data_IF_808936050127
#
_entry.id   IF_808936050127
#
_cell.length_a   1.000
_cell.length_b   1.000
_cell.length_c   1.000
_cell.angle_alpha   90.00
_cell.angle_beta   90.00
_cell.angle_gamma   90.00
#
_symmetry.space_group_name_H-M   'P 1'
#
loop_
_entity.id
_entity.type
_entity.pdbx_description
1 polymer ?
#
# COMPACT_ATOMS: atom_id res chain seq x y z
N UNK A 1 13.19 3.64 -7.54
CA UNK A 1 15.02 4.21 -7.95
C UNK A 1 14.59 4.05 -9.76
N UNK A 2 14.05 3.00 -10.34
CA UNK A 2 13.92 2.71 -11.55
C UNK A 2 12.82 3.28 -12.54
N UNK A 3 11.60 4.21 -12.17
CA UNK A 3 10.43 4.27 -12.86
C UNK A 3 10.70 5.26 -13.81
N UNK A 4 10.63 5.27 -15.34
CA UNK A 4 10.67 5.58 -16.37
C UNK A 4 10.56 7.25 -16.13
N UNK A 5 11.11 8.25 -16.81
CA UNK A 5 11.11 9.69 -16.75
C UNK A 5 9.88 9.80 -16.78
N UNK A 6 8.74 9.31 -17.32
CA UNK A 6 7.80 10.01 -18.46
C UNK A 6 6.56 9.74 -17.52
N UNK A 7 6.55 8.78 -16.35
CA UNK A 7 5.94 7.79 -15.19
C UNK A 7 6.26 8.97 -14.16
N UNK A 8 7.76 9.24 -13.81
CA UNK A 8 7.91 10.56 -12.81
C UNK A 8 7.35 11.60 -13.01
N UNK A 9 7.32 12.12 -14.33
CA UNK A 9 7.25 13.17 -14.30
C UNK A 9 5.16 13.00 -14.55
N UNK A 10 4.86 12.18 -15.10
CA UNK A 10 3.35 12.32 -15.08
C UNK A 10 2.12 12.19 -14.32
N UNK A 11 2.69 11.30 -13.41
CA UNK A 11 2.33 10.97 -11.84
C UNK A 11 1.59 12.09 -11.02
N UNK A 12 0.25 12.06 -10.53
CA UNK A 12 -0.50 12.84 -9.76
C UNK A 12 -0.12 12.87 -8.34
N UNK A 13 0.11 11.42 -8.02
CA UNK A 13 0.19 11.53 -6.50
C UNK A 13 1.03 9.79 -6.31
N UNK A 14 1.13 9.34 -4.53
CA UNK A 14 1.55 8.18 -4.35
C UNK A 14 0.43 7.96 -3.35
N UNK A 15 0.46 6.64 -3.39
CA UNK A 15 -0.34 5.75 -2.24
C UNK A 15 0.62 5.23 -1.20
N UNK A 16 0.76 5.15 -0.19
CA UNK A 16 1.53 4.93 1.08
C UNK A 16 0.34 4.00 1.84
N UNK A 17 0.53 2.45 1.37
CA UNK A 17 0.36 1.38 1.85
C UNK A 17 1.32 0.81 2.91
N UNK A 18 1.25 0.03 3.48
CA UNK A 18 2.37 -0.97 4.48
C UNK A 18 3.39 -0.26 4.71
N UNK A 19 4.06 0.76 4.26
CA UNK A 19 5.33 1.82 5.44
C UNK A 19 4.52 2.66 5.61
N UNK A 20 4.77 2.89 7.25
CA UNK A 20 4.79 4.14 8.10
C UNK A 20 4.53 5.48 6.98
N UNK A 21 3.53 6.07 7.02
CA UNK A 21 3.40 7.19 6.47
C UNK A 21 4.46 8.66 6.71
N UNK A 22 4.79 8.78 8.13
CA UNK A 22 6.05 9.24 8.79
C UNK A 22 7.34 9.52 8.16
N UNK A 23 7.85 8.40 7.69
CA UNK A 23 8.69 7.75 7.09
C UNK A 23 8.62 7.77 5.69
N UNK A 24 7.78 7.19 4.54
CA UNK A 24 7.64 6.94 3.41
C UNK A 24 7.39 8.79 2.77
N UNK A 25 6.66 9.74 3.01
CA UNK A 25 6.10 10.69 2.61
C UNK A 25 7.32 11.59 2.67
N UNK A 26 8.22 12.11 3.37
CA UNK A 26 10.05 12.57 3.50
C UNK A 26 10.73 11.96 2.25
N UNK A 27 10.64 10.60 2.52
CA UNK A 27 11.45 9.69 1.17
C UNK A 27 10.95 10.18 -0.09
N UNK A 28 9.63 9.94 -0.37
CA UNK A 28 8.92 10.52 -1.74
C UNK A 28 9.07 11.74 -1.72
N UNK A 29 9.40 12.91 -1.14
CA UNK A 29 9.70 14.23 -1.51
C UNK A 29 11.23 13.99 -1.76
N UNK A 30 12.25 13.53 -0.91
CA UNK A 30 13.66 13.41 -1.69
C UNK A 30 13.89 12.73 -3.10
N UNK A 31 12.94 11.57 -3.21
CA UNK A 31 12.77 11.12 -4.82
C UNK A 31 12.38 11.71 -5.78
N UNK A 32 11.29 12.81 -5.14
CA UNK A 32 10.48 13.90 -6.39
C UNK A 32 11.77 14.88 -6.56
N UNK A 33 12.03 15.29 -5.21
CA UNK A 33 13.32 16.27 -5.74
C UNK A 33 14.72 15.97 -6.75
N UNK A 34 15.07 14.33 -6.05
CA UNK A 34 16.23 13.96 -7.19
C UNK A 34 16.14 13.64 -8.62
N UNK A 35 14.61 13.58 -8.54
CA UNK A 35 14.07 13.84 -10.53
C UNK A 35 13.73 15.38 -10.80
N UNK A 36 14.08 16.06 -10.40
CA UNK A 36 13.71 17.48 -10.58
C UNK A 36 12.23 17.62 -10.33
N UNK A 37 11.44 16.89 -9.55
CA UNK A 37 9.88 17.28 -9.63
C UNK A 37 9.47 18.55 -8.40
N UNK A 38 8.99 18.87 -8.27
CA UNK A 38 8.36 19.99 -7.30
C UNK A 38 7.28 18.98 -6.48
N UNK A 39 7.49 18.89 -5.13
CA UNK A 39 6.49 17.89 -4.43
C UNK A 39 5.33 18.73 -3.72
N UNK A 40 5.36 20.36 -4.19
CA UNK A 40 4.35 21.28 -3.80
C UNK A 40 2.91 20.66 -5.08
N UNK A 41 3.51 19.94 -5.81
CA UNK A 41 2.54 19.33 -7.12
C UNK A 41 2.34 18.19 -7.16
N UNK A 42 2.19 17.69 -6.37
CA UNK A 42 2.21 15.73 -6.17
C UNK A 42 1.68 15.68 -4.95
N UNK A 43 0.54 14.69 -4.56
CA UNK A 43 -0.30 14.37 -3.80
C UNK A 43 0.45 13.22 -2.90
N UNK A 44 -0.14 12.95 -1.87
CA UNK A 44 0.72 12.30 -0.88
C UNK A 44 -0.95 11.07 -0.12
N UNK A 45 -1.05 9.82 0.08
CA UNK A 45 -2.27 9.39 0.13
C UNK A 45 -1.53 8.54 0.95
N UNK A 46 -1.97 8.61 2.16
CA UNK A 46 -1.39 7.57 3.19
C UNK A 46 -2.91 6.82 3.36
N UNK A 47 -2.54 5.17 3.56
CA UNK A 47 -3.46 4.26 3.52
C UNK A 47 -3.33 3.19 4.09
N UNK A 48 -4.05 2.41 4.50
CA UNK A 48 -3.50 0.65 5.49
C UNK A 48 -4.09 1.39 7.06
N UNK A 49 -4.68 0.74 8.01
CA UNK A 49 -4.51 0.85 9.03
C UNK A 49 -4.91 2.40 9.61
N UNK A 50 -5.62 2.89 9.32
CA UNK A 50 -5.48 4.18 9.59
C UNK A 50 -6.71 4.44 10.50
N UNK A 51 -6.76 5.08 11.54
CA UNK A 51 -7.58 5.68 12.68
C UNK A 51 -7.56 7.98 12.61
N UNK A 52 -8.71 7.96 13.39
CA UNK A 52 -8.72 9.29 13.34
C UNK A 52 -7.49 10.21 14.18
N UNK A 53 -6.53 9.36 14.88
CA UNK A 53 -5.72 9.47 16.09
C UNK A 53 -4.35 9.51 14.81
N UNK A 54 -3.75 8.19 13.86
CA UNK A 54 -3.26 8.24 13.11
C UNK A 54 -3.19 9.36 12.17
N UNK A 55 -4.34 9.74 11.47
CA UNK A 55 -4.80 10.61 10.66
C UNK A 55 -4.25 12.16 10.91
N UNK A 56 -4.79 12.75 12.46
CA UNK A 56 -4.07 13.71 13.29
C UNK A 56 -2.39 13.78 13.08
N UNK A 57 -2.05 12.49 13.41
CA UNK A 57 -0.51 12.45 13.68
C UNK A 57 0.50 12.91 12.36
N UNK A 58 -0.40 11.88 11.46
CA UNK A 58 0.10 12.16 10.02
C UNK A 58 0.12 13.66 9.68
N UNK A 59 -0.79 14.23 9.92
CA UNK A 59 -0.87 15.67 9.37
C UNK A 59 -0.46 16.54 10.07
N UNK A 60 0.15 16.49 11.29
CA UNK A 60 1.02 16.75 12.17
C UNK A 60 2.00 17.41 11.30
N UNK A 61 2.80 15.96 11.18
CA UNK A 61 4.01 16.06 10.75
C UNK A 61 4.35 15.92 9.25
N UNK A 62 3.31 16.08 8.29
CA UNK A 62 3.60 15.61 7.13
C UNK A 62 2.78 16.63 6.40
N UNK A 63 1.92 18.03 6.77
CA UNK A 63 1.34 18.76 6.45
C UNK A 63 2.56 20.03 5.36
N UNK A 64 1.81 19.85 4.40
CA UNK A 64 2.73 20.89 3.70
C UNK A 64 4.26 20.22 3.08
N UNK A 65 4.77 19.06 3.58
CA UNK A 65 5.65 18.31 2.65
C UNK A 65 4.96 17.64 0.90
N UNK A 66 4.25 17.98 0.56
CA UNK A 66 3.55 17.50 -0.05
C UNK A 66 2.62 18.68 -0.67
N UNK A 67 1.97 18.61 -1.83
CA UNK A 67 1.05 19.81 -2.50
C UNK A 67 -0.19 19.39 -1.70
N UNK A 68 -0.89 17.79 -2.10
CA UNK A 68 -1.94 17.61 -1.03
C UNK A 68 -1.98 16.38 -0.77
N UNK A 69 -1.89 16.47 0.67
CA UNK A 69 -2.29 15.05 1.82
C UNK A 69 -3.62 15.13 1.87
N UNK A 70 -3.90 13.62 1.29
CA UNK A 70 -5.39 12.78 1.38
C UNK A 70 -5.15 11.63 2.09
N UNK A 71 -6.36 11.14 2.88
CA UNK A 71 -6.42 9.28 3.06
C UNK A 71 -7.42 8.73 2.96
N UNK A 72 -6.57 7.21 2.82
CA UNK A 72 -7.55 6.26 2.53
C UNK A 72 -8.34 5.46 3.82
N UNK A 73 -9.02 6.05 4.31
CA UNK A 73 -9.52 5.61 5.45
C UNK A 73 -10.77 4.51 5.15
N UNK A 74 -10.24 3.33 5.10
CA UNK A 74 -11.31 2.16 4.72
C UNK A 74 -11.98 1.36 6.24
N UNK A 75 -11.75 0.32 6.42
CA UNK A 75 -12.19 -0.63 7.63
C UNK A 75 -12.47 0.29 8.67
N UNK A 76 -11.61 1.02 9.59
CA UNK A 76 -11.23 2.08 10.48
C UNK A 76 -12.72 2.85 10.34
N UNK A 77 -13.08 3.35 9.27
CA UNK A 77 -14.41 4.25 9.35
C UNK A 77 -15.53 3.61 8.95
N UNK A 78 -15.75 2.16 8.06
CA UNK A 78 -16.46 1.92 7.98
C UNK A 78 -17.16 0.76 8.44
N UNK A 79 -16.32 -0.14 8.86
CA UNK A 79 -16.40 -1.29 9.78
C UNK A 79 -16.11 -1.49 10.96
N UNK A 80 -15.78 -0.23 11.66
CA UNK A 80 -15.32 -0.42 13.32
C UNK A 80 -16.04 -0.12 14.06
N UNK A 81 -16.42 -1.66 14.63
CA UNK A 81 -17.58 -1.54 15.51
C UNK A 81 -17.01 -1.85 17.03
N UNK A 82 -15.76 -1.39 17.49
CA UNK A 82 -15.00 -1.75 18.95
C UNK A 82 -15.41 -0.95 19.55
N UNK A 83 -16.17 0.50 19.15
CA UNK A 83 -17.06 1.42 20.07
C UNK A 83 -18.49 0.84 20.46
N UNK A 84 -18.94 0.27 19.71
CA UNK A 84 -20.28 -0.50 19.91
C UNK A 84 -20.12 -1.44 20.99
N UNK A 85 -19.49 -2.27 21.18
CA UNK A 85 -18.96 -3.25 21.89
C UNK A 85 -17.96 -3.11 22.94
N UNK A 86 -17.48 -2.58 23.78
CA UNK A 86 -16.20 -1.91 24.31
C UNK A 86 -15.87 -2.96 25.21
N UNK A 87 -17.04 -4.39 25.54
CA UNK A 87 -16.84 -5.31 26.48
C UNK A 87 -15.77 -6.19 25.82
N UNK A 88 -14.55 -6.48 26.20
CA UNK A 88 -13.77 -7.46 26.60
C UNK A 88 -13.54 -8.96 25.09
N UNK A 89 -12.84 -8.80 24.43
CA UNK A 89 -11.93 -9.60 24.17
C UNK A 89 -11.85 -9.23 22.57
N UNK A 90 -10.46 -9.42 21.63
CA UNK A 90 -10.42 -9.50 20.78
C UNK A 90 -10.93 -9.96 19.67
N UNK A 91 -12.25 -11.13 19.75
CA UNK A 91 -13.16 -11.77 19.60
C UNK A 91 -14.46 -11.21 19.33
N UNK A 92 -14.98 -10.14 18.67
CA UNK A 92 -16.52 -9.87 18.23
C UNK A 92 -17.39 -10.59 18.38
N UNK A 93 -17.08 -11.79 18.02
CA UNK A 93 -18.34 -13.12 17.31
C UNK A 93 -18.26 -13.03 15.83
N UNK A 94 -20.24 -12.87 16.27
CA UNK A 94 -20.40 -12.79 14.63
C UNK A 94 -20.63 -11.44 14.49
N UNK A 95 -20.32 -9.94 15.13
CA UNK A 95 -20.04 -8.77 15.10
C UNK A 95 -19.28 -7.83 14.46
N UNK A 96 -17.63 -8.53 14.58
CA UNK A 96 -16.54 -8.13 14.55
C UNK A 96 -16.36 -7.36 13.19
N UNK A 97 -15.20 -6.77 12.88
CA UNK A 97 -14.88 -6.06 11.45
C UNK A 97 -14.35 -6.82 10.92
N UNK A 98 -14.66 -7.21 9.79
CA UNK A 98 -14.20 -7.98 8.94
C UNK A 98 -13.90 -7.11 7.24
N UNK A 99 -12.88 -7.74 6.70
CA UNK A 99 -12.04 -6.96 5.41
C UNK A 99 -12.32 -8.18 4.62
N UNK A 100 -12.63 -7.82 2.94
CA UNK A 100 -12.77 -9.02 1.88
C UNK A 100 -11.49 -8.42 1.32
N UNK A 101 -11.09 -9.36 0.90
CA UNK A 101 -10.13 -9.13 -0.49
C UNK A 101 -10.34 -10.17 -2.05
N UNK A 102 -10.33 -9.63 -2.91
CA UNK A 102 -10.63 -10.22 -4.00
C UNK A 102 -9.26 -9.84 -5.06
N UNK A 103 -8.44 -11.27 -5.48
CA UNK A 103 -7.84 -11.19 -6.38
C UNK A 103 -7.39 -11.99 -7.60
N UNK A 104 -7.19 -11.69 -8.67
CA UNK A 104 -7.15 -13.05 -9.59
C UNK A 104 -6.73 -14.08 -9.26
N UNK A 105 -6.57 -15.34 -9.29
CA UNK A 105 -6.20 -16.10 -8.91
C UNK A 105 -5.65 -16.74 -10.55
N UNK A 106 -6.06 -17.09 -11.42
CA UNK A 106 -5.64 -17.09 -12.78
C UNK A 106 -6.63 -16.37 -14.21
N UNK A 107 -5.98 -16.29 -15.09
CA UNK A 107 -6.67 -15.52 -16.71
C UNK A 107 -6.52 -17.25 -17.50
N UNK A 108 -7.83 -17.03 -18.18
CA UNK A 108 -7.88 -17.53 -19.56
C UNK A 108 -7.55 -16.79 -20.47
N UNK A 109 -6.59 -17.34 -21.18
CA UNK A 109 -6.11 -16.91 -22.57
C UNK A 109 -7.15 -16.90 -23.91
N UNK A 110 -6.92 -16.27 -25.06
CA UNK A 110 -7.31 -16.40 -25.79
C UNK A 110 -7.22 -17.98 -26.73
N UNK A 111 -6.63 -18.44 -26.56
CA UNK A 111 -6.68 -20.12 -26.94
C UNK A 111 -7.50 -20.93 -26.17
N UNK A 112 -8.10 -20.12 -24.77
CA UNK A 112 -8.65 -21.30 -24.20
C UNK A 112 -7.67 -22.01 -22.61
N UNK A 113 -6.26 -21.65 -22.70
CA UNK A 113 -5.71 -22.03 -21.87
C UNK A 113 -5.34 -21.14 -20.71
N UNK A 114 -5.61 -21.73 -19.69
CA UNK A 114 -4.78 -20.72 -18.16
C UNK A 114 -3.99 -20.67 -17.98
N UNK A 115 -3.65 -19.61 -17.23
CA UNK A 115 -2.17 -19.01 -16.73
C UNK A 115 -2.46 -18.80 -15.26
N UNK A 116 -1.94 -18.65 -14.31
CA UNK A 116 -1.65 -18.28 -12.90
C UNK A 116 -1.47 -16.71 -12.74
N UNK A 117 -2.00 -15.82 -12.08
CA UNK A 117 -1.79 -14.59 -11.75
C UNK A 117 -0.26 -14.62 -10.46
N UNK A 118 0.07 -13.59 -11.05
CA UNK A 118 1.31 -13.54 -9.80
C UNK A 118 1.13 -12.32 -9.64
N UNK A 119 1.61 -12.07 -8.30
CA UNK A 119 1.62 -10.66 -7.56
C UNK A 119 3.02 -10.93 -6.91
N UNK A 120 3.69 -9.98 -6.97
CA UNK A 120 4.88 -9.73 -6.14
C UNK A 120 4.76 -8.88 -4.93
N UNK A 121 5.06 -8.98 -3.61
CA UNK A 121 4.82 -7.96 -2.69
C UNK A 121 6.25 -7.91 -2.02
N UNK A 122 6.55 -6.25 -1.48
CA UNK A 122 7.90 -6.47 -0.37
C UNK A 122 7.74 -7.24 1.14
N UNK A 123 5.93 -7.47 1.38
CA UNK A 123 6.12 -8.56 1.78
C UNK A 123 5.86 -9.91 1.31
N UNK A 124 6.84 -11.07 1.56
CA UNK A 124 6.89 -12.17 0.87
C UNK A 124 5.70 -13.29 1.47
N UNK A 125 5.01 -12.91 2.70
CA UNK A 125 3.66 -13.47 2.93
C UNK A 125 2.21 -12.91 2.36
N UNK A 126 2.54 -11.92 1.69
CA UNK A 126 1.29 -11.42 0.75
C UNK A 126 1.69 -11.67 -0.97
N UNK A 127 2.57 -12.24 -1.15
CA UNK A 127 3.28 -12.93 -2.23
C UNK A 127 1.64 -13.90 -2.92
N UNK A 128 1.39 -14.10 -4.05
CA UNK A 128 0.29 -14.88 -4.42
C UNK A 128 0.77 -15.35 -5.85
N UNK A 129 0.30 -16.56 -6.19
CA UNK A 129 0.30 -17.24 -7.45
C UNK A 129 1.08 -18.80 -7.25
N UNK A 130 1.55 -19.43 -7.94
CA UNK A 130 1.94 -20.57 -7.91
C UNK A 130 3.57 -20.86 -7.73
N UNK A 131 3.80 -21.62 -6.74
CA UNK A 131 5.62 -20.97 -6.28
C UNK A 131 6.65 -21.04 -7.63
N UNK A 132 6.16 -21.98 -8.77
CA UNK A 132 7.57 -21.92 -9.53
C UNK A 132 6.67 -20.50 -10.51
N UNK A 133 6.07 -20.14 -10.66
CA UNK A 133 5.33 -18.93 -11.29
C UNK A 133 6.33 -17.11 -10.42
N UNK A 134 6.02 -17.40 -9.09
CA UNK A 134 6.51 -16.80 -8.05
C UNK A 134 8.17 -16.33 -8.49
N UNK A 135 8.32 -18.23 -7.99
CA UNK A 135 10.15 -17.83 -8.79
C UNK A 135 10.64 -17.30 -10.03
N UNK A 136 9.92 -17.72 -10.99
CA UNK A 136 9.88 -17.22 -12.13
C UNK A 136 10.15 -15.90 -12.30
N UNK A 137 9.57 -15.12 -12.03
CA UNK A 137 8.78 -13.78 -11.63
C UNK A 137 9.65 -12.93 -11.21
N UNK A 138 10.52 -13.32 -9.98
CA UNK A 138 11.46 -13.53 -9.17
C UNK A 138 12.80 -12.87 -9.75
N UNK A 139 13.00 -14.00 -10.42
CA UNK A 139 14.28 -14.18 -11.49
C UNK A 139 14.27 -13.23 -12.76
N UNK A 140 13.06 -12.95 -12.84
CA UNK A 140 12.74 -12.10 -14.78
C UNK A 140 12.59 -10.68 -13.93
N UNK A 141 12.12 -10.34 -13.08
CA UNK A 141 12.07 -8.71 -12.47
C UNK A 141 12.92 -8.41 -11.31
N UNK A 142 13.80 -9.42 -10.96
CA UNK A 142 14.75 -9.33 -9.78
C UNK A 142 13.72 -8.77 -8.21
N UNK A 143 14.57 -8.88 -7.37
CA UNK A 143 14.23 -8.31 -6.28
C UNK A 143 14.48 -7.20 -5.41
N UNK A 144 14.71 -6.08 -6.56
CA UNK A 144 15.23 -4.95 -6.02
C UNK A 144 13.92 -4.27 -5.52
N UNK A 145 14.10 -3.73 -4.03
CA UNK A 145 13.34 -3.29 -3.35
C UNK A 145 12.43 -4.16 -1.98
N UNK A 146 12.42 -5.41 -2.26
CA UNK A 146 12.40 -6.55 -1.24
C UNK A 146 13.31 -6.54 -0.28
N UNK A 147 14.00 -5.86 0.13
CA UNK A 147 15.03 -5.86 0.89
C UNK A 147 14.14 -5.88 2.28
N UNK A 148 14.33 -6.83 3.45
CA UNK A 148 13.47 -6.75 4.41
C UNK A 148 13.24 -5.00 5.21
N UNK A 149 12.20 -4.99 4.94
CA UNK A 149 11.93 -3.64 5.54
C UNK A 149 10.58 -4.31 6.43
N UNK A 150 10.61 -3.84 7.67
CA UNK A 150 9.61 -4.09 9.15
C UNK A 150 8.41 -3.94 8.54
N UNK A 151 7.52 -4.43 8.22
CA UNK A 151 5.68 -4.49 8.05
C UNK A 151 5.49 -4.37 9.37
N UNK A 152 5.37 -3.10 9.77
CA UNK A 152 4.07 -2.60 10.78
C UNK A 152 2.99 -3.30 10.74
N UNK A 153 2.70 -4.18 11.39
CA UNK A 153 1.29 -4.50 11.29
C UNK A 153 0.41 -3.97 12.23
#
# INVERSE_FOLDING_TARGET
KNAPRDIIEGHVGTRFDSKDPIIAIPEYVDFLLSNGQDPSKKMGIPSDGLDAKSIRDITARCSGKVGKLTYGWGTGLTNNTKWLFPTEKENFGPFGSFSVVIKPDAVERKDGTWTSCVKLSDNPNKAMGSPDRVELFKKTFGMVGMEKQEVVV
#
